data_IF_569966112299
#
_entry.id   IF_569966112299
#
_cell.length_a   1.000
_cell.length_b   1.000
_cell.length_c   1.000
_cell.angle_alpha   90.00
_cell.angle_beta   90.00
_cell.angle_gamma   90.00
#
_symmetry.space_group_name_H-M   'P 1'
#
loop_
_entity.id
_entity.type
_entity.pdbx_description
1 polymer ?
#
# COMPACT_ATOMS: atom_id res chain seq x y z
N UNK A 1 8.15 -6.61 12.47
CA UNK A 1 7.33 -6.37 11.05
C UNK A 1 7.87 -5.39 10.57
N UNK A 2 7.37 -5.24 9.13
CA UNK A 2 8.30 -4.45 7.72
C UNK A 2 6.60 -3.66 7.13
N UNK A 3 7.05 -2.41 6.72
CA UNK A 3 6.07 -1.75 6.51
C UNK A 3 6.44 -1.14 5.15
N UNK A 4 6.33 -1.05 3.96
CA UNK A 4 6.62 -0.78 2.53
C UNK A 4 6.31 0.40 2.08
N UNK A 5 6.94 1.64 2.17
CA UNK A 5 6.83 2.97 1.78
C UNK A 5 7.38 3.08 0.29
N UNK A 6 6.68 2.51 -0.70
CA UNK A 6 6.65 1.86 -1.99
C UNK A 6 7.11 3.35 -3.11
N UNK A 7 8.29 3.86 -3.01
CA UNK A 7 8.77 5.07 -3.68
C UNK A 7 8.75 4.46 -5.08
N UNK A 8 7.74 5.11 -5.81
CA UNK A 8 8.35 4.45 -7.80
C UNK A 8 9.27 6.25 -8.19
N UNK A 9 9.47 6.16 -9.50
CA UNK A 9 9.73 7.03 -10.14
C UNK A 9 9.09 8.39 -10.10
N UNK A 10 9.43 9.35 -10.55
CA UNK A 10 8.18 10.77 -10.65
C UNK A 10 7.81 10.76 -11.76
N UNK A 11 8.67 10.17 -12.83
CA UNK A 11 8.24 10.37 -14.45
C UNK A 11 8.78 8.83 -14.76
N UNK A 12 8.24 8.25 -15.94
CA UNK A 12 8.61 7.15 -17.18
C UNK A 12 10.10 7.52 -17.26
N UNK A 13 11.38 6.74 -17.19
CA UNK A 13 12.59 7.17 -17.36
C UNK A 13 13.70 7.39 -16.52
N UNK A 14 12.92 7.81 -15.33
CA UNK A 14 13.59 8.38 -14.22
C UNK A 14 14.19 6.91 -13.52
N UNK A 15 15.82 7.21 -13.74
CA UNK A 15 16.78 6.60 -12.38
C UNK A 15 17.25 7.28 -10.95
N UNK A 16 16.99 8.51 -10.96
CA UNK A 16 17.88 8.94 -10.35
C UNK A 16 16.79 8.74 -9.13
N UNK A 17 17.46 7.62 -7.60
CA UNK A 17 16.43 7.23 -7.10
C UNK A 17 16.30 8.79 -5.89
N UNK A 18 16.94 9.90 -6.15
CA UNK A 18 16.12 10.74 -5.19
C UNK A 18 15.02 11.80 -5.85
N UNK A 19 14.75 11.14 -7.03
CA UNK A 19 13.54 11.81 -7.82
C UNK A 19 12.17 10.14 -7.47
N UNK A 20 12.61 9.69 -6.79
CA UNK A 20 11.55 8.33 -6.52
C UNK A 20 10.79 9.13 -5.58
N UNK A 21 9.12 8.52 -5.40
CA UNK A 21 8.15 9.03 -4.23
C UNK A 21 7.11 8.20 -4.23
N UNK A 22 6.31 7.85 -3.15
CA UNK A 22 5.28 7.73 -3.05
C UNK A 22 4.13 8.60 -2.87
N UNK A 23 4.12 9.84 -3.46
CA UNK A 23 3.18 11.23 -4.00
C UNK A 23 2.63 11.03 -5.09
N UNK A 24 1.23 10.97 -5.21
CA UNK A 24 0.79 10.82 -6.77
C UNK A 24 0.35 12.36 -6.89
N UNK A 25 0.86 12.58 -8.39
CA UNK A 25 0.85 13.88 -8.77
C UNK A 25 1.38 13.62 -10.14
N UNK A 26 1.84 15.29 -10.79
CA UNK A 26 2.30 15.42 -12.23
C UNK A 26 3.55 15.14 -12.22
N UNK A 27 4.64 14.71 -11.61
CA UNK A 27 5.82 15.09 -11.83
C UNK A 27 6.60 15.74 -11.28
N UNK A 28 6.20 16.71 -10.70
CA UNK A 28 6.96 17.71 -10.13
C UNK A 28 6.56 17.80 -8.63
N UNK A 29 6.89 19.42 -7.60
CA UNK A 29 6.17 19.12 -6.40
C UNK A 29 5.11 19.73 -6.48
N UNK A 30 4.61 19.45 -5.10
CA UNK A 30 2.97 19.91 -4.86
C UNK A 30 3.44 21.32 -3.93
N UNK A 31 1.97 21.76 -3.67
CA UNK A 31 2.54 22.73 -2.75
C UNK A 31 3.04 22.91 -1.45
N UNK A 32 3.21 21.80 -0.85
CA UNK A 32 4.18 21.68 0.17
C UNK A 32 5.67 21.51 -0.36
N UNK A 33 5.66 21.10 -1.23
CA UNK A 33 7.25 21.40 -1.54
C UNK A 33 7.64 19.78 -1.84
N UNK A 34 6.69 18.28 -1.97
CA UNK A 34 6.84 17.29 -1.79
C UNK A 34 7.01 16.69 -3.55
N UNK A 35 7.88 16.02 -4.09
CA UNK A 35 7.86 15.62 -5.22
C UNK A 35 7.06 14.74 -5.44
N UNK A 36 6.07 14.76 -6.17
CA UNK A 36 4.88 14.00 -6.87
C UNK A 36 5.39 12.83 -8.08
N UNK A 37 4.76 11.83 -8.37
CA UNK A 37 4.69 11.13 -9.41
C UNK A 37 3.50 11.05 -10.63
N UNK A 38 4.16 10.64 -11.82
CA UNK A 38 2.48 10.55 -13.05
C UNK A 38 2.08 9.00 -12.67
N UNK A 39 3.09 8.15 -11.77
CA UNK A 39 3.11 7.02 -12.28
C UNK A 39 1.43 6.51 -11.97
N UNK A 40 0.86 5.28 -12.14
CA UNK A 40 -0.89 4.87 -12.47
C UNK A 40 -1.43 4.02 -11.96
N UNK A 41 -1.48 3.28 -11.10
CA UNK A 41 -1.79 2.02 -10.34
C UNK A 41 -2.79 1.22 -11.39
N UNK A 42 -3.67 1.80 -12.47
CA UNK A 42 -4.29 1.48 -12.97
C UNK A 42 -3.79 0.72 -14.48
N UNK A 43 -2.49 1.35 -14.68
CA UNK A 43 -1.36 0.90 -15.58
C UNK A 43 -0.52 -0.09 -15.79
N UNK A 44 -0.57 -0.71 -14.24
CA UNK A 44 0.32 -1.83 -13.15
C UNK A 44 -0.22 -2.95 -14.34
N UNK A 45 -1.73 -3.12 -14.67
CA UNK A 45 -2.23 -4.45 -15.30
C UNK A 45 -2.20 -4.15 -17.07
N UNK A 46 -1.59 -2.97 -17.54
CA UNK A 46 -1.25 -2.58 -18.88
C UNK A 46 -0.19 -3.84 -19.13
N UNK A 47 -0.02 -4.60 -19.96
CA UNK A 47 1.81 -5.50 -20.43
C UNK A 47 2.64 -4.62 -20.88
N UNK A 48 3.63 -4.39 -20.90
CA UNK A 48 4.65 -3.28 -21.28
C UNK A 48 4.71 -1.55 -20.93
N UNK A 49 3.69 -1.48 -20.17
CA UNK A 49 3.83 -0.36 -19.71
C UNK A 49 4.87 0.02 -18.47
N UNK A 50 5.34 1.24 -18.61
CA UNK A 50 6.01 1.54 -17.71
C UNK A 50 5.91 1.09 -16.55
N UNK A 51 4.68 1.64 -15.82
CA UNK A 51 4.52 0.90 -14.36
C UNK A 51 4.07 -0.09 -14.06
N UNK A 52 3.77 -1.51 -15.26
CA UNK A 52 3.98 -2.91 -15.28
C UNK A 52 5.78 -3.05 -15.19
N UNK A 53 6.43 -2.42 -15.39
CA UNK A 53 7.90 -3.03 -15.49
C UNK A 53 8.24 -2.74 -14.14
N UNK A 54 8.46 -1.28 -13.97
CA UNK A 54 8.16 -0.89 -12.17
C UNK A 54 8.25 -1.73 -11.44
N UNK A 55 6.80 -1.97 -10.94
CA UNK A 55 6.39 -2.77 -10.68
C UNK A 55 6.76 -4.67 -10.23
N UNK A 56 6.92 -4.89 -11.51
CA UNK A 56 7.19 -6.43 -11.99
C UNK A 56 8.72 -6.31 -11.78
N UNK A 57 9.77 -5.44 -11.89
CA UNK A 57 10.77 -5.31 -10.86
C UNK A 57 10.82 -5.64 -9.21
N UNK A 58 10.14 -4.28 -8.91
CA UNK A 58 10.52 -4.23 -7.44
C UNK A 58 9.92 -5.34 -6.31
N UNK A 59 8.67 -5.97 -7.32
CA UNK A 59 7.83 -7.02 -6.45
C UNK A 59 9.13 -8.40 -6.94
N UNK A 60 9.97 -8.20 -7.54
CA UNK A 60 11.22 -9.60 -7.66
C UNK A 60 12.24 -8.94 -6.85
N UNK A 61 12.58 -7.56 -6.56
CA UNK A 61 13.71 -7.14 -5.79
C UNK A 61 13.23 -7.59 -4.34
N UNK A 62 12.00 -7.32 -4.07
CA UNK A 62 10.88 -7.55 -2.28
C UNK A 62 10.87 -8.78 -2.52
N UNK A 63 10.44 -9.65 -2.86
CA UNK A 63 10.40 -11.32 -2.88
C UNK A 63 11.94 -11.61 -2.47
N UNK A 64 13.04 -11.52 -2.99
CA UNK A 64 14.15 -11.59 -3.20
C UNK A 64 14.26 -11.75 -1.80
N UNK A 65 14.33 -10.55 -0.85
CA UNK A 65 14.68 -10.09 0.30
C UNK A 65 13.82 -10.62 1.26
N UNK A 66 12.71 -10.72 1.18
CA UNK A 66 11.53 -11.33 1.87
C UNK A 66 11.95 -13.15 2.10
N UNK A 67 12.28 -13.77 0.68
CA UNK A 67 12.94 -15.26 0.72
C UNK A 67 14.25 -15.40 1.64
N UNK A 68 15.09 -14.16 2.11
CA UNK A 68 16.49 -14.48 2.82
C UNK A 68 16.07 -14.09 4.67
N UNK A 69 14.95 -13.62 4.53
CA UNK A 69 13.97 -14.09 5.84
C UNK A 69 13.14 -15.42 6.20
N UNK A 70 12.62 -15.79 5.01
CA UNK A 70 12.00 -17.17 4.95
C UNK A 70 12.89 -18.17 4.83
N UNK A 71 14.34 -18.01 4.41
CA UNK A 71 15.13 -19.17 4.66
C UNK A 71 15.95 -19.41 5.23
N UNK A 72 15.54 -18.54 6.60
CA UNK A 72 15.87 -18.51 8.08
C UNK A 72 14.73 -18.57 8.79
N UNK A 73 13.58 -19.38 8.32
CA UNK A 73 12.42 -19.50 9.21
C UNK A 73 11.76 -18.21 9.43
N UNK A 74 11.98 -17.12 9.50
CA UNK A 74 11.88 -15.89 10.28
C UNK A 74 10.38 -15.46 9.58
N UNK A 75 9.02 -15.37 10.62
CA UNK A 75 7.93 -14.83 9.61
C UNK A 75 8.09 -13.19 10.08
N UNK A 76 7.21 -12.57 9.21
CA UNK A 76 7.53 -10.65 8.99
C UNK A 76 6.00 -11.40 8.46
N UNK A 77 5.73 -9.92 9.72
CA UNK A 77 4.65 -9.00 9.78
C UNK A 77 4.19 -8.25 8.69
N UNK A 78 3.49 -8.28 7.40
CA UNK A 78 4.06 -7.50 6.30
C UNK A 78 2.90 -6.56 6.03
N UNK A 79 3.13 -5.29 6.41
CA UNK A 79 1.97 -3.99 6.59
C UNK A 79 2.61 -2.88 4.94
N UNK A 80 2.08 -4.26 3.50
CA UNK A 80 2.30 -3.02 2.70
C UNK A 80 1.09 -1.72 2.46
N UNK A 81 1.47 -0.70 1.31
CA UNK A 81 0.33 -0.29 0.57
C UNK A 81 -1.17 0.18 1.76
N UNK A 82 -0.06 1.04 2.37
CA UNK A 82 -1.45 1.34 3.93
C UNK A 82 -1.72 2.74 3.57
N UNK A 83 -3.04 3.21 4.52
CA UNK A 83 -3.60 3.81 4.26
C UNK A 83 -3.88 4.54 2.81
N UNK A 84 -4.56 3.69 1.92
CA UNK A 84 -4.70 3.92 0.64
C UNK A 84 -5.61 4.75 -0.01
N UNK A 85 -6.84 5.07 1.21
CA UNK A 85 -7.90 6.19 0.88
C UNK A 85 -7.82 7.28 0.92
N UNK A 86 -6.59 7.91 1.68
CA UNK A 86 -6.09 9.05 2.01
C UNK A 86 -7.03 9.63 2.74
N UNK A 87 -7.41 10.89 2.40
CA UNK A 87 -8.46 11.78 2.51
C UNK A 87 -9.81 11.72 2.06
N UNK A 88 -9.98 10.47 0.96
CA UNK A 88 -10.75 10.39 0.14
C UNK A 88 -12.42 10.49 0.69
N UNK A 89 -12.83 9.96 2.23
CA UNK A 89 -13.92 10.06 2.97
C UNK A 89 -13.84 10.96 3.89
N UNK A 90 -13.03 11.69 4.15
CA UNK A 90 -12.78 12.97 5.42
C UNK A 90 -13.54 14.19 4.82
N UNK A 91 -13.53 14.74 3.62
CA UNK A 91 -13.96 15.38 3.17
C UNK A 91 -14.32 15.53 1.69
N UNK A 92 -15.31 16.84 1.65
CA UNK A 92 -15.58 16.80 -0.17
C UNK A 92 -14.40 17.40 -0.37
N UNK A 93 -13.83 16.54 -1.61
CA UNK A 93 -12.55 16.62 -2.57
C UNK A 93 -10.99 16.69 -1.71
N UNK A 94 -11.37 15.70 -1.18
CA UNK A 94 -10.60 14.43 -0.83
C UNK A 94 -9.66 13.55 -1.46
N UNK A 95 -8.52 13.17 -0.99
CA UNK A 95 -7.77 12.64 -1.98
C UNK A 95 -6.89 11.62 -1.15
N UNK A 96 -5.99 10.37 -2.25
CA UNK A 96 -5.19 9.60 -1.82
C UNK A 96 -4.01 10.45 -1.41
N UNK A 97 -3.58 10.14 -0.67
CA UNK A 97 -2.18 10.51 -0.15
C UNK A 97 -1.25 9.46 -1.05
N UNK A 98 -1.18 8.67 -1.21
CA UNK A 98 -0.05 7.68 -2.09
C UNK A 98 -0.74 7.32 -3.25
N UNK A 99 0.50 6.94 -4.00
CA UNK A 99 0.02 6.47 -5.15
C UNK A 99 -0.88 5.45 -5.65
N UNK A 100 -0.84 4.55 -4.91
CA UNK A 100 -1.47 3.16 -4.45
C UNK A 100 -3.10 2.88 -4.21
N UNK A 101 -3.51 4.16 -3.85
CA UNK A 101 -5.15 4.69 -3.83
C UNK A 101 -5.33 5.68 -4.60
N UNK A 102 -4.51 6.09 -5.90
CA UNK A 102 -4.81 7.24 -6.85
C UNK A 102 -5.83 7.07 -7.53
N UNK A 103 -6.33 5.86 -8.42
CA UNK A 103 -7.59 5.45 -9.09
C UNK A 103 -8.31 4.97 -8.27
N UNK A 104 -8.69 4.90 -7.10
CA UNK A 104 -9.62 4.56 -6.20
C UNK A 104 -9.51 2.83 -5.90
N UNK A 105 -10.55 2.54 -4.90
CA UNK A 105 -10.80 1.14 -4.02
C UNK A 105 -10.98 0.07 -5.12
N UNK A 106 -11.40 -0.34 -5.98
CA UNK A 106 -11.23 -1.30 -7.30
C UNK A 106 -9.85 -1.57 -7.46
N UNK A 107 -9.46 -0.67 -8.22
CA UNK A 107 -8.03 -0.31 -8.86
C UNK A 107 -6.85 -0.91 -7.53
N UNK A 108 -6.91 -0.52 -6.25
CA UNK A 108 -6.19 -0.75 -5.40
C UNK A 108 -6.33 -2.35 -5.32
N UNK A 109 -7.88 -3.06 -4.59
CA UNK A 109 -7.79 -4.15 -4.49
C UNK A 109 -7.22 -4.75 -5.38
N UNK A 110 -7.18 -5.05 -6.70
CA UNK A 110 -6.39 -5.62 -7.59
C UNK A 110 -5.14 -5.47 -7.43
N UNK A 111 -4.41 -4.60 -7.32
CA UNK A 111 -3.16 -4.01 -6.76
C UNK A 111 -2.78 -5.39 -5.62
N UNK A 112 -3.27 -5.07 -4.40
CA UNK A 112 -2.91 -5.85 -3.53
C UNK A 112 -3.20 -7.46 -4.08
N UNK A 113 -4.24 -7.78 -4.16
CA UNK A 113 -4.33 -9.65 -5.03
C UNK A 113 -3.05 -9.56 -5.93
N UNK A 114 -2.53 -8.83 -6.64
CA UNK A 114 -1.69 -8.94 -7.57
C UNK A 114 -0.67 -9.41 -7.16
N UNK A 115 -0.13 -8.60 -5.92
CA UNK A 115 1.00 -8.93 -5.15
C UNK A 115 1.16 -9.52 -4.50
N UNK A 116 -0.37 -10.51 -3.69
CA UNK A 116 -0.37 -11.51 -3.19
C UNK A 116 -0.17 -12.86 -3.67
N UNK A 117 -0.71 -12.45 -4.67
CA UNK A 117 -0.21 -14.07 -5.52
C UNK A 117 0.91 -13.60 -6.19
N UNK A 118 1.78 -12.93 -6.55
CA UNK A 118 3.04 -12.61 -7.03
C UNK A 118 3.88 -12.98 -6.05
N UNK A 119 3.64 -12.83 -4.69
CA UNK A 119 4.32 -13.43 -3.83
C UNK A 119 4.38 -14.77 -3.25
N UNK A 120 3.17 -15.54 -3.78
CA UNK A 120 2.78 -16.78 -3.41
C UNK A 120 3.68 -17.77 -4.79
N UNK A 121 3.56 -17.17 -6.16
CA UNK A 121 4.04 -17.70 -7.00
C UNK A 121 5.75 -17.66 -6.74
N UNK A 122 6.05 -16.91 -6.20
CA UNK A 122 7.87 -17.02 -6.00
C UNK A 122 7.83 -17.54 -4.65
N UNK A 123 6.89 -18.65 -4.37
CA UNK A 123 7.14 -19.36 -3.29
C UNK A 123 7.19 -19.12 -2.03
N UNK A 124 6.85 -17.54 -1.52
CA UNK A 124 6.62 -16.78 0.02
C UNK A 124 6.14 -17.32 1.03
N UNK A 125 5.42 -17.68 1.54
CA UNK A 125 4.97 -18.65 2.54
C UNK A 125 5.14 -18.13 4.48
N UNK A 126 5.80 -16.98 4.41
CA UNK A 126 6.34 -16.66 5.91
C UNK A 126 5.53 -15.51 6.07
N UNK A 127 4.81 -14.64 5.34
CA UNK A 127 4.04 -13.44 5.38
C UNK A 127 2.67 -13.57 5.80
N UNK A 128 2.92 -12.62 6.82
CA UNK A 128 1.65 -12.72 8.00
C UNK A 128 0.96 -10.95 7.39
N UNK A 129 -0.08 -11.03 6.99
CA UNK A 129 -0.16 -9.87 5.70
C UNK A 129 -1.31 -9.24 6.37
N UNK A 130 -0.87 -7.97 6.74
CA UNK A 130 -1.55 -6.63 7.47
C UNK A 130 -2.45 -5.49 6.39
N UNK A 131 -3.68 -5.59 6.41
CA UNK A 131 -4.07 -4.29 5.88
C UNK A 131 -4.66 -2.95 7.09
N UNK A 132 -4.19 -2.04 6.52
CA UNK A 132 -4.52 -0.83 7.17
C UNK A 132 -5.23 0.15 6.87
N UNK A 133 -6.65 0.02 8.00
CA UNK A 133 -7.98 0.47 7.91
C UNK A 133 -7.91 2.26 8.24
N UNK A 134 -8.73 3.20 7.43
CA UNK A 134 -8.29 4.65 7.84
C UNK A 134 -10.25 4.89 8.57
N UNK A 135 -10.94 3.55 8.45
CA UNK A 135 -12.42 3.50 9.31
C UNK A 135 -13.96 3.90 8.51
N UNK A 136 -13.65 4.45 7.31
CA UNK A 136 -14.35 5.29 6.61
C UNK A 136 -13.86 4.48 5.08
N UNK A 137 -13.61 3.00 4.92
CA UNK A 137 -12.88 2.66 3.66
C UNK A 137 -12.81 1.52 3.27
N UNK A 138 -14.21 0.68 3.78
CA UNK A 138 -14.09 -0.71 3.48
C UNK A 138 -14.25 -0.66 2.10
N UNK A 139 -14.72 -0.02 1.28
CA UNK A 139 -14.72 -0.69 0.09
C UNK A 139 -13.07 -0.83 -0.87
N UNK A 140 -12.10 -0.45 0.68
CA UNK A 140 -10.92 -0.68 -0.23
C UNK A 140 -9.90 -2.02 0.34
N UNK A 141 -11.27 -2.78 0.80
CA UNK A 141 -11.06 -3.90 2.34
C UNK A 141 -10.41 -4.97 0.69
N UNK A 142 -9.07 -6.17 0.79
CA UNK A 142 -8.88 -6.60 -0.20
C UNK A 142 -9.88 -7.82 0.00
N UNK A 143 -10.32 -8.37 0.98
CA UNK A 143 -10.51 -9.49 0.72
C UNK A 143 -10.34 -10.94 2.02
N UNK A 144 -11.05 -11.19 2.73
CA UNK A 144 -10.60 -12.13 4.04
C UNK A 144 -9.27 -13.15 3.54
N UNK A 145 -9.63 -13.51 2.59
CA UNK A 145 -8.80 -14.70 1.50
C UNK A 145 -7.39 -14.01 1.04
N UNK A 146 -7.24 -12.68 1.42
CA UNK A 146 -5.79 -11.87 1.20
C UNK A 146 -5.55 -10.93 2.88
N UNK A 147 -5.69 -11.39 3.80
CA UNK A 147 -5.71 -10.52 4.45
C UNK A 147 -5.82 -11.55 6.22
N UNK A 148 -4.85 -11.40 7.19
CA UNK A 148 -4.48 -12.00 7.90
C UNK A 148 -4.82 -11.11 9.47
N UNK A 149 -4.39 -9.42 9.27
CA UNK A 149 -4.37 -9.08 10.04
C UNK A 149 -4.86 -7.60 9.57
N UNK A 150 -6.38 -7.29 10.47
CA UNK A 150 -6.72 -5.66 10.38
C UNK A 150 -6.38 -4.58 11.05
N UNK A 151 -5.06 -3.34 10.52
CA UNK A 151 -4.39 -2.52 11.41
C UNK A 151 -5.09 -1.22 11.25
N UNK A 152 -4.82 -0.55 12.35
CA UNK A 152 -5.06 1.26 12.30
C UNK A 152 -3.96 2.20 12.89
N UNK A 153 -3.47 3.28 12.24
CA UNK A 153 -2.77 4.02 12.35
C UNK A 153 -3.54 4.97 13.64
N UNK A 154 -3.41 4.89 14.75
CA UNK A 154 -3.70 5.96 15.71
C UNK A 154 -3.08 7.39 15.91
N UNK A 155 -3.05 8.32 15.65
CA UNK A 155 -2.25 9.35 16.01
C UNK A 155 -3.16 10.30 16.82
N UNK A 156 -2.61 11.03 17.89
CA UNK A 156 -2.61 12.36 18.88
C UNK A 156 -4.15 11.56 19.58
N UNK A 157 -3.83 10.44 20.24
CA UNK A 157 -4.49 9.39 21.04
C UNK A 157 -4.21 8.98 22.24
N UNK A 158 -4.15 9.88 23.53
CA UNK A 158 -3.43 9.60 24.50
C UNK A 158 -4.33 8.69 26.06
N UNK A 159 -5.60 8.44 25.66
CA UNK A 159 -6.50 8.03 26.87
C UNK A 159 -6.64 6.54 26.36
N UNK A 160 -6.68 5.91 27.17
CA UNK A 160 -7.24 4.35 26.77
C UNK A 160 -8.74 4.19 26.20
N UNK A 161 -9.37 5.55 26.51
CA UNK A 161 -10.56 5.16 26.29
C UNK A 161 -11.00 5.55 24.96
N UNK A 162 -10.14 6.63 24.16
CA UNK A 162 -10.27 6.54 22.74
C UNK A 162 -9.41 5.48 22.14
N UNK A 163 -7.92 5.16 22.56
CA UNK A 163 -7.63 3.89 21.68
C UNK A 163 -8.92 2.45 22.00
N UNK A 164 -9.33 2.37 22.87
CA UNK A 164 -10.49 1.00 22.63
C UNK A 164 -11.64 1.51 21.98
N UNK A 165 -12.47 2.94 21.67
CA UNK A 165 -12.92 3.08 20.84
C UNK A 165 -13.11 2.72 19.29
N UNK A 166 -11.60 3.27 19.15
CA UNK A 166 -11.11 2.89 17.66
C UNK A 166 -10.67 1.46 17.46
N UNK A 167 -10.21 0.59 18.42
CA UNK A 167 -10.25 -0.75 18.01
C UNK A 167 -11.73 -1.58 18.12
N UNK A 168 -12.91 -1.04 18.90
CA UNK A 168 -14.34 -1.48 18.53
C UNK A 168 -14.63 -1.34 17.55
N UNK A 169 -14.33 0.03 16.86
CA UNK A 169 -14.94 0.16 15.12
C UNK A 169 -14.67 -0.68 14.25
N UNK A 170 -13.12 -1.28 14.85
CA UNK A 170 -12.46 -1.95 13.59
C UNK A 170 -13.08 -3.24 13.40
N UNK A 171 -13.04 -3.78 14.96
CA UNK A 171 -13.91 -4.97 15.48
C UNK A 171 -14.85 -5.06 14.58
N UNK A 172 -16.42 -3.89 14.89
CA UNK A 172 -17.45 -3.90 14.64
C UNK A 172 -17.85 -4.08 13.50
N UNK A 173 -16.63 -3.36 12.63
CA UNK A 173 -16.90 -3.12 11.06
C UNK A 173 -16.30 -4.51 9.82
N UNK A 174 -15.61 -5.39 10.75
CA UNK A 174 -14.76 -6.70 9.87
C UNK A 174 -15.31 -7.52 10.78
N UNK A 175 -15.63 -8.71 9.84
CA UNK A 175 -15.34 -10.35 11.30
C UNK A 175 -14.53 -11.01 11.57
#
# INVERSE_FOLDING_TARGET
GASWHWNVPATEGETDLNKYTCRPGNGTKNSDGDLTTTFRPRNIFVEGSWENKVVKADLDKMSGYLKLLQDKGIPVVWRPLHEAAGNIYEYNGGTAWFWWGYDGAETYKQLWRYMFDYFKEKGLNNLIWVWTTQTKDADFYPGDDYVDIIGRDIYNKTSESDNAAQYNLIRGSYP
#
